data_IF_020352516768
#
_entry.id   IF_020352516768
#
_cell.length_a   1.000
_cell.length_b   1.000
_cell.length_c   1.000
_cell.angle_alpha   90.00
_cell.angle_beta   90.00
_cell.angle_gamma   90.00
#
_symmetry.space_group_name_H-M   'P 1'
#
loop_
_entity.id
_entity.type
_entity.pdbx_description
1 polymer ?
#
# COMPACT_ATOMS: atom_id res chain seq x y z
N UNK A 1 -33.01 -2.80 9.97
CA UNK A 1 -32.33 -2.65 8.55
C UNK A 1 -33.26 -3.74 7.62
N UNK A 2 -34.17 -3.09 6.99
CA UNK A 2 -34.59 -3.35 5.78
C UNK A 2 -34.77 -3.90 4.92
N UNK A 3 -34.64 -5.31 5.04
CA UNK A 3 -34.29 -6.16 3.93
C UNK A 3 -34.86 -6.13 2.43
N UNK A 4 -34.52 -4.90 2.00
CA UNK A 4 -34.47 -4.87 0.14
C UNK A 4 -34.31 -5.56 -0.65
N UNK A 5 -35.11 -6.80 -1.39
CA UNK A 5 -34.93 -7.80 -1.79
C UNK A 5 -34.16 -8.30 -2.50
N UNK A 6 -33.21 -9.20 -1.90
CA UNK A 6 -31.86 -9.80 -2.90
C UNK A 6 -30.84 -9.28 -3.81
N UNK A 7 -30.46 -7.72 -3.26
CA UNK A 7 -29.92 -6.97 -4.41
C UNK A 7 -29.07 -5.28 -3.80
N UNK A 8 -28.40 -4.90 -4.07
CA UNK A 8 -27.14 -4.14 -3.82
C UNK A 8 -27.81 -2.77 -4.22
N UNK A 9 -27.41 -1.84 -3.32
CA UNK A 9 -27.39 -0.35 -3.73
C UNK A 9 -26.31 0.25 -3.40
N UNK A 10 -25.73 0.76 -4.55
CA UNK A 10 -24.43 1.18 -4.34
C UNK A 10 -24.62 3.29 -4.47
N UNK A 11 -23.81 3.70 -3.53
CA UNK A 11 -23.75 5.22 -3.89
C UNK A 11 -22.60 5.58 -3.81
N UNK A 12 -22.80 6.56 -5.01
CA UNK A 12 -21.51 7.12 -5.42
C UNK A 12 -21.07 8.63 -4.71
N UNK A 13 -19.36 8.99 -4.76
CA UNK A 13 -19.86 10.58 -4.25
C UNK A 13 -20.38 11.24 -4.57
N UNK A 14 -20.99 11.65 -5.62
CA UNK A 14 -21.65 12.47 -5.81
C UNK A 14 -23.22 12.50 -5.20
N UNK A 15 -23.62 11.51 -4.99
CA UNK A 15 -24.80 11.05 -4.38
C UNK A 15 -25.86 10.59 -5.25
N UNK A 16 -25.25 10.13 -5.92
CA UNK A 16 -26.45 9.38 -6.93
C UNK A 16 -26.14 8.10 -6.49
N UNK A 17 -27.37 7.00 -6.44
CA UNK A 17 -27.85 5.89 -5.66
C UNK A 17 -28.32 5.04 -6.93
N UNK A 18 -27.71 3.85 -7.08
CA UNK A 18 -27.97 2.79 -7.94
C UNK A 18 -28.40 1.35 -7.33
N UNK A 19 -29.62 0.72 -8.11
CA UNK A 19 -29.78 -0.65 -7.37
C UNK A 19 -28.80 -1.77 -8.21
N UNK A 20 -28.68 -2.64 -7.67
CA UNK A 20 -27.94 -3.60 -8.91
C UNK A 20 -28.04 -5.15 -8.22
N UNK A 21 -28.43 -6.38 -8.79
CA UNK A 21 -28.29 -7.58 -8.37
C UNK A 21 -27.00 -7.95 -8.51
N UNK A 22 -26.15 -7.77 -8.85
CA UNK A 22 -24.88 -7.80 -8.31
C UNK A 22 -23.91 -6.69 -8.24
N UNK A 23 -22.62 -7.03 -7.49
CA UNK A 23 -21.41 -6.76 -7.62
C UNK A 23 -20.14 -6.71 -7.52
N UNK A 24 -19.33 -6.57 -8.34
CA UNK A 24 -18.17 -6.78 -8.59
C UNK A 24 -17.24 -5.60 -7.81
N UNK A 25 -16.53 -5.88 -6.63
CA UNK A 25 -15.48 -4.70 -6.32
C UNK A 25 -14.35 -5.53 -7.01
N UNK A 26 -13.21 -4.34 -7.88
CA UNK A 26 -12.22 -4.70 -8.32
C UNK A 26 -11.40 -3.44 -8.46
N UNK A 27 -11.15 -2.73 -7.24
CA UNK A 27 -10.57 -1.65 -6.37
C UNK A 27 -9.20 -1.70 -6.58
N UNK A 28 -8.74 -2.61 -6.53
CA UNK A 28 -7.08 -3.24 -6.61
C UNK A 28 -6.62 -3.33 -5.10
N UNK A 29 -5.57 -3.33 -4.61
CA UNK A 29 -4.96 -3.46 -3.34
C UNK A 29 -4.13 -2.11 -2.69
N UNK A 30 -4.28 -1.31 -3.77
CA UNK A 30 -2.98 0.17 -3.99
C UNK A 30 -3.41 0.90 -2.71
N UNK A 31 -4.69 0.93 -2.22
CA UNK A 31 -5.03 2.28 -1.30
C UNK A 31 -4.72 1.15 0.46
N UNK A 32 -4.31 0.11 0.58
CA UNK A 32 -4.05 -0.96 1.66
C UNK A 32 -2.65 -0.94 2.21
N UNK A 33 -2.05 0.18 1.81
CA UNK A 33 -0.46 0.02 2.98
C UNK A 33 -0.71 0.26 4.21
N UNK A 34 -0.27 -0.61 4.56
CA UNK A 34 0.03 -1.35 6.17
C UNK A 34 1.47 -1.03 6.85
N UNK A 35 1.30 0.44 7.48
CA UNK A 35 2.40 0.54 8.54
C UNK A 35 2.22 -0.40 10.23
N UNK A 36 3.22 -1.00 10.63
CA UNK A 36 2.93 -1.63 11.94
C UNK A 36 3.18 0.17 13.03
N UNK A 37 2.27 0.04 13.72
CA UNK A 37 1.74 1.60 14.30
C UNK A 37 3.56 1.38 15.43
N UNK A 38 4.03 0.33 16.06
CA UNK A 38 5.50 0.57 16.36
C UNK A 38 6.32 1.34 15.85
N UNK A 39 6.68 0.94 14.47
CA UNK A 39 7.34 1.97 13.45
C UNK A 39 7.05 3.24 13.17
N UNK A 40 6.10 4.50 12.99
CA UNK A 40 5.58 5.30 12.98
C UNK A 40 6.55 6.15 13.53
N UNK A 41 6.99 6.37 14.47
CA UNK A 41 7.63 7.44 14.97
C UNK A 41 9.00 7.51 14.43
N UNK A 42 9.47 6.44 13.43
CA UNK A 42 10.33 7.20 12.63
C UNK A 42 10.04 7.92 11.59
N UNK A 43 8.80 8.10 11.07
CA UNK A 43 8.10 8.99 10.44
C UNK A 43 7.05 9.96 10.96
N UNK A 44 7.59 11.32 11.26
CA UNK A 44 6.43 11.97 12.20
C UNK A 44 5.68 12.77 11.65
N UNK A 45 6.14 12.63 10.28
CA UNK A 45 5.67 13.90 8.99
C UNK A 45 4.64 12.74 8.32
N UNK A 46 4.78 11.46 8.47
CA UNK A 46 4.31 10.65 7.77
C UNK A 46 5.14 9.70 6.93
N UNK A 47 4.93 8.54 6.42
CA UNK A 47 5.51 7.50 5.68
C UNK A 47 5.43 7.93 4.62
N UNK A 48 6.89 7.75 3.72
CA UNK A 48 7.13 8.11 2.21
C UNK A 48 8.28 8.52 1.77
N UNK A 49 8.74 8.14 0.20
CA UNK A 49 10.35 7.85 -0.12
C UNK A 49 11.00 8.68 0.24
N UNK A 50 10.69 10.00 0.72
CA UNK A 50 11.87 11.22 1.48
C UNK A 50 11.88 11.15 2.48
N UNK A 51 10.97 10.17 3.66
CA UNK A 51 11.00 9.91 4.87
C UNK A 51 11.80 8.54 5.23
N UNK A 52 12.78 8.27 6.73
CA UNK A 52 13.21 7.51 7.23
C UNK A 52 12.60 5.91 6.98
N UNK A 53 10.78 6.34 6.88
CA UNK A 53 10.08 5.20 7.01
C UNK A 53 9.46 5.05 5.51
N UNK A 54 8.99 4.37 4.71
CA UNK A 54 8.47 4.10 3.81
C UNK A 54 7.55 2.55 3.05
N UNK A 55 6.30 2.37 3.04
CA UNK A 55 6.03 1.43 2.42
C UNK A 55 6.53 0.86 0.67
N UNK A 56 6.63 -0.37 0.49
CA UNK A 56 6.97 -1.01 -0.69
C UNK A 56 6.23 0.39 -1.56
N UNK A 57 4.61 -0.18 -1.79
CA UNK A 57 4.01 0.75 -3.23
C UNK A 57 4.11 2.24 -2.83
N UNK A 58 5.09 2.65 -2.32
CA UNK A 58 5.29 4.13 -2.28
C UNK A 58 6.66 3.91 -3.31
N UNK A 59 7.15 2.91 -3.85
CA UNK A 59 8.72 2.82 -4.39
C UNK A 59 7.96 2.61 -6.31
N UNK A 60 7.91 3.42 -6.80
CA UNK A 60 8.49 2.73 -8.81
C UNK A 60 10.26 2.80 -8.80
N UNK A 61 10.69 3.07 -8.07
CA UNK A 61 12.20 3.09 -8.60
C UNK A 61 13.00 3.15 -7.00
N UNK A 62 14.16 2.53 -6.56
CA UNK A 62 14.63 1.93 -5.65
C UNK A 62 15.90 2.44 -6.02
N UNK A 63 16.71 3.08 -7.14
CA UNK A 63 17.87 3.29 -7.33
C UNK A 63 17.92 4.81 -6.57
N UNK A 64 17.59 5.29 -5.87
CA UNK A 64 17.83 6.12 -4.93
C UNK A 64 18.66 6.25 -3.72
N UNK A 65 18.12 4.71 -3.46
CA UNK A 65 19.49 3.92 -2.16
C UNK A 65 20.43 3.53 -2.68
N UNK A 66 20.86 3.31 -3.39
CA UNK A 66 22.43 3.01 -3.44
C UNK A 66 23.39 4.07 -2.73
N UNK A 67 24.01 2.59 -2.04
CA UNK A 67 25.13 3.43 -1.35
C UNK A 67 24.57 3.79 -0.39
N UNK A 68 23.30 3.40 0.30
CA UNK A 68 22.83 3.15 1.52
C UNK A 68 22.35 1.94 2.75
N UNK A 69 22.02 2.05 3.48
CA UNK A 69 21.63 1.19 4.23
C UNK A 69 20.09 1.13 4.57
N UNK A 70 19.79 0.31 4.34
CA UNK A 70 18.60 0.03 4.31
C UNK A 70 17.97 -1.38 5.10
N UNK A 71 17.36 -1.09 5.79
CA UNK A 71 16.20 -2.37 6.33
C UNK A 71 14.55 -2.39 5.68
N UNK A 72 14.92 -3.73 4.95
CA UNK A 72 13.52 -4.58 4.26
C UNK A 72 12.81 -4.93 5.88
N UNK A 73 11.41 -4.83 6.34
CA UNK A 73 10.31 -5.57 7.07
C UNK A 73 9.63 -5.64 6.37
N UNK A 74 9.67 -7.54 6.49
CA UNK A 74 8.57 -8.16 5.88
C UNK A 74 9.02 -9.78 5.05
N UNK A 75 8.26 -10.73 4.99
CA UNK A 75 8.62 -11.98 4.22
C UNK A 75 7.70 -12.54 2.75
N UNK A 76 6.67 -11.58 2.63
CA UNK A 76 6.02 -11.91 1.56
C UNK A 76 6.74 -11.57 0.24
N UNK A 77 6.43 -11.70 -0.82
CA UNK A 77 7.18 -11.73 -2.84
C UNK A 77 7.53 -9.92 -2.52
N UNK A 78 6.68 -8.85 -2.38
CA UNK A 78 6.97 -7.36 -2.11
C UNK A 78 8.28 -6.83 -1.55
N UNK A 79 8.62 -8.08 -0.56
CA UNK A 79 9.95 -7.62 0.46
C UNK A 79 10.85 -8.08 -0.08
N UNK A 80 11.17 -9.81 -0.33
CA UNK A 80 11.87 -10.14 -0.58
C UNK A 80 12.28 -9.54 -2.43
N UNK A 81 11.54 -9.16 -3.13
CA UNK A 81 11.51 -8.74 -4.60
C UNK A 81 12.05 -7.28 -3.97
N UNK A 82 11.96 -6.44 -3.17
CA UNK A 82 12.09 -5.21 -2.73
C UNK A 82 14.19 -5.48 -2.47
N UNK A 83 14.00 -6.52 -1.45
CA UNK A 83 15.93 -6.68 -0.95
C UNK A 83 16.71 -7.31 -2.39
N UNK A 84 16.23 -7.37 -3.22
CA UNK A 84 16.83 -8.36 -3.78
C UNK A 84 17.37 -6.92 -5.27
N UNK A 85 16.29 -6.09 -5.61
CA UNK A 85 16.54 -5.15 -6.13
C UNK A 85 16.76 -3.89 -5.77
N UNK A 86 16.73 -3.58 -3.76
CA UNK A 86 17.95 -2.63 -3.37
C UNK A 86 19.29 -2.81 -3.21
N UNK A 87 19.41 -4.72 -3.18
CA UNK A 87 20.61 -4.93 -3.42
C UNK A 87 21.56 -4.82 -4.99
N UNK A 88 21.33 -5.12 -5.66
CA UNK A 88 21.17 -5.05 -7.12
C UNK A 88 21.64 -3.67 -7.66
N UNK A 89 20.49 -2.21 -7.17
CA UNK A 89 20.99 -1.32 -6.47
C UNK A 89 22.13 -0.59 -6.00
N UNK A 90 22.72 -1.25 -5.48
CA UNK A 90 23.81 -1.56 -4.80
C UNK A 90 23.37 -0.30 -3.22
N UNK A 91 22.47 -0.39 -3.22
CA UNK A 91 22.50 -0.27 -1.26
C UNK A 91 22.62 -1.75 -0.35
N UNK A 92 23.10 -1.37 0.86
CA UNK A 92 23.47 -2.16 1.70
C UNK A 92 22.13 -2.62 2.61
N UNK A 93 21.56 -4.10 2.14
CA UNK A 93 20.49 -4.34 2.97
C UNK A 93 20.65 -6.06 3.54
#
# INVERSE_FOLDING_TARGET
MDSAGAGFVLRLEGGEEFEAAAVVVATGLGAHAYIPQRLRHLAPTGPGPQAPLSHTSQHMDLSRYAGRRVVVVGGGQSALESAALLHEGGADV
#
